data_IF_153162222091
#
_entry.id   IF_153162222091
#
_cell.length_a   1.000
_cell.length_b   1.000
_cell.length_c   1.000
_cell.angle_alpha   90.00
_cell.angle_beta   90.00
_cell.angle_gamma   90.00
#
_symmetry.space_group_name_H-M   'P 1'
#
loop_
_entity.id
_entity.type
_entity.pdbx_description
1 polymer ?
#
# COMPACT_ATOMS: atom_id res chain seq x y z
N UNK A 1 28.39 -8.82 33.91
CA UNK A 1 27.61 -9.62 33.08
C UNK A 1 25.85 -9.24 32.79
N UNK A 2 26.03 -7.93 32.49
CA UNK A 2 24.35 -7.18 32.06
C UNK A 2 23.89 -7.98 31.11
N UNK A 3 22.73 -9.14 31.77
CA UNK A 3 21.51 -9.28 30.91
C UNK A 3 21.01 -8.25 29.74
N UNK A 4 21.35 -8.69 28.47
CA UNK A 4 20.82 -7.63 27.60
C UNK A 4 19.41 -7.83 27.31
N UNK A 5 18.68 -7.07 28.29
CA UNK A 5 16.98 -7.18 28.13
C UNK A 5 16.74 -7.53 26.76
N UNK A 6 16.18 -8.21 26.51
CA UNK A 6 15.39 -8.39 24.66
C UNK A 6 14.30 -7.68 24.81
N UNK A 7 14.96 -6.66 23.75
CA UNK A 7 13.81 -5.54 23.67
C UNK A 7 12.62 -6.09 22.78
N UNK A 8 11.59 -5.96 23.66
CA UNK A 8 10.16 -7.01 22.80
C UNK A 8 9.51 -6.12 21.92
N UNK A 9 10.25 -4.54 21.71
CA UNK A 9 9.89 -3.53 20.83
C UNK A 9 8.47 -3.49 21.41
N UNK A 10 7.56 -3.56 21.91
CA UNK A 10 5.95 -3.42 22.56
C UNK A 10 6.09 -2.81 23.38
N UNK A 11 7.22 -2.51 24.29
CA UNK A 11 7.59 -2.23 25.31
C UNK A 11 7.20 -0.69 25.42
N UNK A 12 7.34 0.35 24.24
CA UNK A 12 7.15 1.49 24.50
C UNK A 12 5.97 2.27 24.18
N UNK A 13 4.95 1.13 24.05
CA UNK A 13 3.17 1.80 23.71
C UNK A 13 3.20 1.25 25.86
N UNK A 14 1.87 2.37 25.81
CA UNK A 14 1.00 2.30 27.21
C UNK A 14 0.50 0.48 27.78
N UNK A 15 -0.07 -0.09 28.51
CA UNK A 15 0.07 -1.08 28.84
C UNK A 15 -1.40 -1.78 27.92
N UNK A 16 -1.91 -0.93 27.64
CA UNK A 16 -3.58 -1.22 27.15
C UNK A 16 -3.43 -1.79 25.69
N UNK A 17 -2.21 -0.70 24.87
CA UNK A 17 -1.97 -0.62 23.56
C UNK A 17 -1.50 -2.18 23.34
N UNK A 18 -0.15 -2.13 24.12
CA UNK A 18 0.43 -3.44 24.01
C UNK A 18 -0.21 -4.14 24.09
N UNK A 19 -1.15 -5.10 25.31
CA UNK A 19 -1.87 -5.87 25.52
C UNK A 19 -2.74 -6.23 23.95
N UNK A 20 -3.60 -4.73 24.04
CA UNK A 20 -4.56 -5.23 22.73
C UNK A 20 -3.30 -5.95 21.73
N UNK A 21 -2.67 -5.24 21.03
CA UNK A 21 -1.84 -5.68 19.98
C UNK A 21 -1.32 -7.05 19.94
N UNK A 22 -0.90 -6.90 21.09
CA UNK A 22 -0.27 -8.84 21.71
C UNK A 22 -1.31 -9.78 21.51
N UNK A 23 -2.82 -9.09 21.66
CA UNK A 23 -4.23 -9.91 22.11
C UNK A 23 -4.55 -10.17 20.44
N UNK A 24 -4.84 -9.37 19.59
CA UNK A 24 -5.49 -9.72 18.30
C UNK A 24 -4.28 -9.64 17.17
N UNK A 25 -2.83 -9.53 17.42
CA UNK A 25 -2.02 -9.28 16.18
C UNK A 25 -0.95 -10.26 16.32
N UNK A 26 -0.38 -10.77 17.93
CA UNK A 26 0.28 -11.60 18.14
C UNK A 26 1.17 -10.85 18.18
N UNK A 27 3.01 -11.42 18.26
CA UNK A 27 3.75 -10.98 18.36
C UNK A 27 4.57 -9.81 17.02
N UNK A 28 4.43 -8.59 17.38
CA UNK A 28 5.63 -8.23 16.65
C UNK A 28 6.81 -8.47 15.49
N UNK A 29 6.29 -7.71 14.27
CA UNK A 29 6.81 -8.31 12.79
C UNK A 29 8.72 -7.54 13.70
N UNK A 30 9.89 -7.94 12.80
CA UNK A 30 10.55 -7.61 12.74
C UNK A 30 11.06 -6.21 12.17
N UNK A 31 10.51 -5.35 11.26
CA UNK A 31 10.34 -4.33 11.09
C UNK A 31 9.33 -3.45 11.85
N UNK A 32 8.27 -3.94 12.58
CA UNK A 32 7.44 -3.44 13.76
C UNK A 32 8.57 -2.81 15.17
N UNK A 33 9.51 -3.91 15.52
CA UNK A 33 10.44 -3.96 16.45
C UNK A 33 12.00 -3.05 16.21
N UNK A 34 12.41 -2.74 15.15
CA UNK A 34 13.28 -1.78 14.53
C UNK A 34 12.21 -0.26 14.44
N UNK A 35 11.12 -0.35 13.68
CA UNK A 35 10.65 1.08 13.78
C UNK A 35 10.12 2.01 14.82
N UNK A 36 9.19 1.13 15.68
CA UNK A 36 8.86 1.56 16.62
C UNK A 36 9.90 2.87 17.57
N UNK A 37 10.73 2.16 17.80
CA UNK A 37 11.73 2.97 18.57
C UNK A 37 11.74 4.66 18.32
N UNK A 38 12.24 4.26 16.79
CA UNK A 38 13.00 5.43 15.90
C UNK A 38 11.24 6.55 16.01
N UNK A 39 10.06 5.91 15.71
CA UNK A 39 8.72 6.60 15.34
C UNK A 39 8.78 7.48 16.76
N UNK A 40 9.04 6.56 17.93
CA UNK A 40 8.48 6.84 19.34
C UNK A 40 9.38 8.03 19.66
N UNK A 41 10.50 7.94 19.36
CA UNK A 41 11.68 9.21 19.20
C UNK A 41 11.22 10.38 18.74
N UNK A 42 10.33 10.50 18.27
CA UNK A 42 10.29 11.75 17.45
C UNK A 42 11.10 11.78 15.92
N UNK A 43 12.25 10.92 15.49
CA UNK A 43 12.96 10.66 14.16
C UNK A 43 11.87 10.56 12.99
N UNK A 44 12.80 10.97 11.86
CA UNK A 44 12.45 11.10 10.51
C UNK A 44 12.29 9.19 10.53
N UNK A 45 11.50 8.54 10.21
CA UNK A 45 12.21 7.16 9.66
C UNK A 45 11.51 6.30 8.56
N UNK A 46 12.20 6.08 7.77
CA UNK A 46 11.90 5.06 6.75
C UNK A 46 11.56 3.62 7.07
N UNK A 47 10.79 2.99 7.10
CA UNK A 47 10.27 1.62 6.92
C UNK A 47 10.06 1.50 5.89
N UNK A 48 10.74 0.18 5.04
CA UNK A 48 11.09 -0.64 4.07
C UNK A 48 11.11 -1.93 4.39
N UNK A 49 9.09 -2.92 4.19
CA UNK A 49 9.64 -4.07 3.92
C UNK A 49 8.20 -4.51 2.96
N UNK A 50 8.11 -5.54 2.46
CA UNK A 50 7.55 -6.57 1.81
C UNK A 50 5.82 -6.10 2.32
N UNK A 51 5.03 -6.36 1.60
CA UNK A 51 3.50 -5.96 1.46
C UNK A 51 3.41 -7.12 2.60
N UNK A 52 2.16 -6.75 3.41
CA UNK A 52 1.38 -7.39 4.72
C UNK A 52 2.62 -8.00 5.95
N UNK A 53 3.64 -7.25 5.60
CA UNK A 53 4.62 -6.86 7.57
C UNK A 53 3.91 -6.08 7.92
N UNK A 54 2.89 -5.38 7.92
CA UNK A 54 2.01 -4.49 8.50
C UNK A 54 2.42 -3.17 9.10
N UNK A 55 3.33 -2.78 7.99
CA UNK A 55 4.05 -1.34 7.77
C UNK A 55 3.26 0.26 8.14
N UNK A 56 2.23 -0.13 7.86
CA UNK A 56 0.71 0.56 7.97
C UNK A 56 0.42 0.92 9.38
N UNK A 57 0.26 -0.18 9.77
CA UNK A 57 -0.14 -0.41 11.14
C UNK A 57 1.62 0.32 12.20
N UNK A 58 2.49 0.12 12.43
CA UNK A 58 3.77 0.12 12.10
C UNK A 58 3.66 1.81 12.37
N UNK A 59 3.23 2.56 11.37
CA UNK A 59 3.36 3.73 11.17
C UNK A 59 2.27 4.39 12.37
N UNK A 60 1.19 4.11 12.20
CA UNK A 60 -0.03 4.35 12.93
C UNK A 60 0.17 4.57 14.25
N UNK A 61 0.25 2.76 14.70
CA UNK A 61 -0.04 2.52 16.64
C UNK A 61 1.20 3.47 17.11
N UNK A 62 2.11 3.82 17.00
CA UNK A 62 2.83 4.93 18.02
C UNK A 62 1.62 6.24 17.53
N UNK A 63 1.23 6.40 16.66
CA UNK A 63 0.14 7.97 16.96
C UNK A 63 -1.28 7.48 17.80
N UNK A 64 -1.43 6.84 17.50
CA UNK A 64 -2.73 6.51 18.06
C UNK A 64 -2.34 6.14 19.37
N UNK A 65 -1.60 5.52 20.19
CA UNK A 65 -0.96 5.19 21.24
C UNK A 65 -0.62 6.75 22.08
N UNK A 66 -0.29 7.70 21.52
CA UNK A 66 0.15 8.94 21.59
C UNK A 66 -1.44 9.59 21.74
N UNK A 67 -2.03 9.30 20.62
CA UNK A 67 -3.30 10.32 20.93
C UNK A 67 -4.68 10.10 21.96
N UNK A 68 -4.41 8.67 22.32
CA UNK A 68 -5.44 7.81 23.37
C UNK A 68 -4.81 8.19 24.68
N UNK A 69 -3.45 8.22 24.80
CA UNK A 69 -2.62 9.17 26.15
C UNK A 69 -3.21 10.14 26.14
N UNK A 70 -3.27 11.02 25.60
CA UNK A 70 -3.84 12.28 25.87
C UNK A 70 -5.09 12.56 26.05
N UNK A 71 -6.13 11.95 24.84
CA UNK A 71 -7.78 11.26 25.14
C UNK A 71 -8.04 11.22 26.74
N UNK A 72 -7.12 9.88 27.30
CA UNK A 72 -7.55 9.93 28.70
C UNK A 72 -7.12 10.98 29.67
N UNK A 73 -6.37 11.48 29.73
CA UNK A 73 -5.82 12.91 30.08
C UNK A 73 -6.70 13.37 29.85
N UNK A 74 -7.61 14.21 29.06
CA UNK A 74 -8.55 15.09 28.75
C UNK A 74 -7.62 16.46 27.94
N UNK A 75 -6.60 16.10 27.19
CA UNK A 75 -5.49 16.55 26.54
C UNK A 75 -5.59 16.62 25.26
N UNK A 76 -6.20 15.74 24.84
CA UNK A 76 -6.32 15.72 23.24
C UNK A 76 -6.85 16.80 22.60
N UNK A 77 -5.98 17.68 21.71
CA UNK A 77 -6.69 18.64 21.21
C UNK A 77 -7.24 18.87 20.49
N UNK A 78 -8.32 19.46 19.74
CA UNK A 78 -9.54 19.76 18.99
C UNK A 78 -8.58 20.00 17.70
N UNK A 79 -7.72 19.33 16.83
CA UNK A 79 -7.01 19.98 15.91
C UNK A 79 -6.22 18.66 15.39
N UNK A 80 -5.81 18.80 13.85
CA UNK A 80 -5.09 17.83 13.50
C UNK A 80 -3.46 17.37 13.95
N UNK A 81 -3.85 16.46 14.19
CA UNK A 81 -2.18 15.92 14.84
C UNK A 81 -1.15 15.12 13.41
N UNK A 82 -1.84 14.47 12.70
CA UNK A 82 -0.75 13.38 11.95
C UNK A 82 -2.01 13.39 9.86
N UNK A 83 -1.13 13.62 9.75
CA UNK A 83 -1.12 13.24 7.96
C UNK A 83 -1.09 12.19 7.51
N UNK A 84 -1.70 11.48 7.09
CA UNK A 84 -1.78 10.36 6.45
C UNK A 84 -1.77 10.63 4.61
N UNK A 85 -0.26 10.51 3.37
CA UNK A 85 -0.80 10.81 2.21
C UNK A 85 -0.53 9.26 1.41
N UNK A 86 -1.50 9.12 0.96
CA UNK A 86 -1.51 8.10 -0.19
C UNK A 86 -1.17 8.31 -1.45
N UNK A 87 -0.71 7.65 -2.14
CA UNK A 87 -0.79 7.69 -3.77
C UNK A 87 -1.85 7.44 -4.43
N UNK A 88 -3.03 6.94 -3.98
CA UNK A 88 -3.80 6.26 -4.34
C UNK A 88 -5.18 6.64 -3.40
N UNK A 89 -5.91 7.25 -4.49
CA UNK A 89 -7.61 7.25 -3.95
C UNK A 89 -8.76 6.47 -3.15
N UNK A 90 -8.22 5.04 -3.88
CA UNK A 90 -8.78 3.64 -3.18
C UNK A 90 -7.81 3.37 -2.40
N UNK A 91 -6.86 3.67 -2.03
CA UNK A 91 -5.99 3.39 -0.80
C UNK A 91 -6.25 4.33 0.32
N UNK A 92 -6.28 5.33 0.14
CA UNK A 92 -7.00 6.14 0.91
C UNK A 92 -7.81 5.91 2.12
N UNK A 93 -9.16 5.28 1.20
CA UNK A 93 -10.64 4.59 2.28
C UNK A 93 -10.20 3.25 2.58
N UNK A 94 -9.25 2.49 2.23
CA UNK A 94 -9.20 1.33 2.61
C UNK A 94 -8.48 1.67 3.67
N UNK A 95 -7.29 2.29 3.92
CA UNK A 95 -6.61 2.75 5.47
C UNK A 95 -7.85 3.39 6.19
N UNK A 96 -8.21 3.95 5.78
CA UNK A 96 -9.78 4.60 6.67
C UNK A 96 -10.17 3.18 7.52
N UNK A 97 -10.59 2.35 6.42
CA UNK A 97 -11.57 1.22 7.12
C UNK A 97 -10.62 -0.05 8.63
N UNK A 98 -9.02 0.16 7.88
CA UNK A 98 -8.21 -0.31 8.37
C UNK A 98 -7.91 -0.52 9.72
N UNK A 99 -7.98 1.12 9.98
CA UNK A 99 -7.85 2.00 11.04
C UNK A 99 -9.27 2.17 12.53
N UNK A 100 -10.44 1.28 11.60
CA UNK A 100 -11.38 1.34 12.48
C UNK A 100 -11.04 0.11 13.68
N UNK A 101 -10.41 -0.99 13.08
CA UNK A 101 -10.11 -2.06 13.93
C UNK A 101 -9.30 -1.88 14.94
N UNK A 102 -7.80 -0.95 15.23
CA UNK A 102 -7.30 -1.01 16.55
C UNK A 102 -8.06 0.22 17.31
N UNK A 103 -8.40 1.31 16.43
CA UNK A 103 -9.50 2.34 17.19
C UNK A 103 -10.54 1.60 17.80
N UNK A 104 -11.34 1.03 17.58
CA UNK A 104 -12.23 0.43 18.28
C UNK A 104 -11.85 -0.71 19.75
N UNK A 105 -10.68 -1.17 18.84
CA UNK A 105 -9.91 -2.30 20.22
C UNK A 105 -9.13 -1.17 21.43
N UNK A 106 -8.46 -0.09 20.99
CA UNK A 106 -7.91 1.00 21.80
C UNK A 106 -9.04 1.29 22.86
N UNK A 107 -10.73 1.66 22.20
CA UNK A 107 -11.38 2.57 22.57
C UNK A 107 -11.66 3.85 22.25
N UNK A 108 -11.05 4.40 20.71
CA UNK A 108 -10.80 5.35 20.46
C UNK A 108 -11.77 5.70 19.41
N UNK A 109 -12.37 5.12 19.24
CA UNK A 109 -13.57 4.94 17.91
C UNK A 109 -14.43 6.34 18.14
N UNK A 110 -14.57 6.97 19.40
CA UNK A 110 -15.13 8.01 19.73
C UNK A 110 -14.24 9.45 20.03
N UNK A 111 -12.97 8.73 20.42
CA UNK A 111 -12.28 10.02 20.91
C UNK A 111 -11.45 10.22 19.91
N UNK A 112 -10.97 9.69 18.85
CA UNK A 112 -10.11 10.18 17.80
C UNK A 112 -10.86 10.12 16.91
N UNK A 113 -10.57 11.39 15.73
CA UNK A 113 -11.45 11.91 14.69
C UNK A 113 -10.50 11.15 14.06
N UNK A 114 -10.65 10.57 12.99
CA UNK A 114 -10.56 10.19 11.11
C UNK A 114 -10.57 11.00 9.94
N UNK A 115 -10.20 11.35 9.27
CA UNK A 115 -10.97 11.68 7.84
C UNK A 115 -10.82 11.12 7.09
N UNK A 116 -10.95 11.21 5.79
CA UNK A 116 -10.30 11.53 4.25
C UNK A 116 -10.69 12.57 3.14
N UNK A 117 -9.55 13.15 2.81
CA UNK A 117 -9.61 14.12 1.81
C UNK A 117 -8.59 13.79 0.99
N UNK A 118 -10.11 13.41 -0.34
CA UNK A 118 -9.48 13.16 -1.73
C UNK A 118 -9.56 14.30 -2.28
N UNK A 119 -10.03 13.89 -3.99
CA UNK A 119 -10.87 14.45 -5.03
C UNK A 119 -12.08 14.01 -4.89
N UNK A 120 -12.60 12.97 -4.47
CA UNK A 120 -13.78 12.41 -4.62
C UNK A 120 -14.72 12.72 -3.25
N UNK A 121 -14.05 13.57 -2.32
CA UNK A 121 -14.34 13.66 -0.83
C UNK A 121 -15.82 14.73 -0.99
N UNK A 122 -17.21 14.98 -0.81
CA UNK A 122 -17.99 15.45 -0.76
C UNK A 122 -18.02 17.06 -0.54
N UNK A 123 -18.80 18.03 -1.21
CA UNK A 123 -18.19 19.23 -0.20
C UNK A 123 -18.53 19.61 1.39
N UNK A 124 -20.11 18.85 1.19
CA UNK A 124 -20.21 19.11 2.97
C UNK A 124 -19.11 18.33 3.86
N UNK A 125 -18.62 17.10 3.63
CA UNK A 125 -17.87 16.64 4.30
C UNK A 125 -16.19 17.33 4.53
N UNK A 126 -16.05 17.83 3.05
CA UNK A 126 -14.83 18.95 3.47
C UNK A 126 -14.94 20.29 4.69
N UNK A 127 -16.76 21.01 4.63
CA UNK A 127 -16.85 22.21 5.15
C UNK A 127 -16.63 21.95 6.57
N UNK A 128 -17.41 20.14 6.60
CA UNK A 128 -17.25 19.75 8.38
C UNK A 128 -15.66 19.54 9.15
N UNK A 129 -15.46 19.02 7.94
CA UNK A 129 -13.59 19.11 8.62
C UNK A 129 -13.10 20.69 8.67
N UNK A 130 -13.09 21.44 8.58
CA UNK A 130 -12.95 22.82 8.77
C UNK A 130 -13.48 22.86 9.88
N UNK A 131 -15.03 22.81 10.47
CA UNK A 131 -15.54 23.61 11.52
C UNK A 131 -15.08 22.47 12.66
N UNK A 132 -14.87 21.10 12.32
CA UNK A 132 -14.62 20.03 13.69
C UNK A 132 -13.62 19.13 12.91
N UNK A 133 -12.14 19.67 13.34
CA UNK A 133 -10.98 19.14 12.29
C UNK A 133 -10.55 17.31 12.82
N UNK A 134 -10.27 16.68 12.18
CA UNK A 134 -9.89 15.66 12.11
C UNK A 134 -8.47 15.54 13.03
N UNK A 135 -8.49 14.57 13.90
CA UNK A 135 -7.05 14.65 14.62
C UNK A 135 -6.24 13.70 13.70
N UNK A 136 -6.58 12.97 12.64
CA UNK A 136 -6.22 11.97 11.58
C UNK A 136 -6.95 12.64 10.65
N UNK A 137 -5.33 13.05 9.43
CA UNK A 137 -6.23 13.54 7.90
C UNK A 137 -5.67 12.46 7.24
N UNK A 138 -6.21 11.56 6.05
CA UNK A 138 -5.74 10.52 5.37
C UNK A 138 -6.45 11.62 3.69
N UNK A 139 -5.15 11.64 3.29
CA UNK A 139 -5.34 12.58 1.57
C UNK A 139 -4.22 12.48 0.41
N UNK A 140 -4.58 12.59 -0.45
CA UNK A 140 -3.55 12.45 -1.59
C UNK A 140 -2.53 13.59 -2.02
N UNK A 141 -1.75 13.78 -2.73
CA UNK A 141 -0.53 14.58 -2.79
C UNK A 141 -1.31 15.64 -3.13
N UNK A 142 -2.49 15.69 -4.20
CA UNK A 142 -3.08 16.48 -4.68
C UNK A 142 -3.97 17.06 -3.91
N UNK A 143 -4.37 16.47 -3.36
CA UNK A 143 -5.32 17.08 -2.33
C UNK A 143 -4.69 17.67 -1.34
N UNK A 144 -3.60 17.39 -0.63
CA UNK A 144 -2.43 18.31 0.05
C UNK A 144 -2.54 19.83 -0.30
N UNK A 145 -1.79 19.57 -1.40
CA UNK A 145 -1.14 20.77 -2.39
C UNK A 145 -2.56 21.59 -2.33
N UNK A 146 -3.58 21.03 -2.98
CA UNK A 146 -5.07 22.56 -2.63
C UNK A 146 -5.40 22.40 -1.31
N UNK A 147 -5.35 22.37 -0.52
CA UNK A 147 -5.43 22.28 1.19
C UNK A 147 -4.89 23.36 1.33
N UNK A 148 -3.43 23.26 0.81
CA UNK A 148 -2.17 24.50 1.32
C UNK A 148 -2.08 25.76 0.45
N UNK A 149 -3.00 25.75 -0.41
CA UNK A 149 -3.59 27.06 -1.14
C UNK A 149 -4.40 28.02 -1.03
N UNK A 150 -5.68 26.70 0.26
CA UNK A 150 -6.81 27.37 0.43
C UNK A 150 -6.35 28.08 1.52
N UNK A 151 -7.18 29.02 2.21
CA UNK A 151 -7.32 29.36 3.56
C UNK A 151 -7.74 28.69 4.62
N UNK A 152 -8.91 27.97 4.29
CA UNK A 152 -9.18 27.15 5.11
C UNK A 152 -9.00 25.69 5.62
N UNK A 153 -7.98 25.09 4.15
CA UNK A 153 -7.00 23.92 4.27
C UNK A 153 -5.71 24.29 5.00
N UNK A 154 -5.31 25.86 5.20
CA UNK A 154 -4.09 26.28 5.40
C UNK A 154 -4.45 26.35 7.05
N UNK A 155 -5.36 26.89 7.26
CA UNK A 155 -5.88 26.79 8.93
C UNK A 155 -6.00 25.65 9.63
N UNK A 156 -6.58 24.27 8.90
CA UNK A 156 -6.49 22.92 9.36
C UNK A 156 -5.02 22.32 9.28
N UNK A 157 -4.03 22.49 8.29
CA UNK A 157 -3.02 21.83 8.61
C UNK A 157 -2.17 22.77 9.20
N UNK A 158 -2.12 24.04 9.76
CA UNK A 158 -1.32 24.48 10.33
C UNK A 158 -0.90 23.86 11.92
N UNK A 159 -1.63 22.90 12.34
CA UNK A 159 -1.25 22.19 13.67
C UNK A 159 -1.11 20.96 13.66
N UNK A 160 -0.85 20.54 12.65
CA UNK A 160 0.15 19.08 11.87
C UNK A 160 1.24 19.26 12.59
N UNK A 161 1.34 17.74 13.27
CA UNK A 161 3.16 17.34 13.99
C UNK A 161 3.72 16.07 12.99
N UNK A 162 3.43 15.66 12.78
CA UNK A 162 3.42 14.42 12.07
C UNK A 162 3.01 14.29 10.48
N UNK A 163 3.98 13.72 9.28
CA UNK A 163 3.14 13.30 8.67
C UNK A 163 3.65 11.65 7.86
N UNK A 164 2.58 11.20 7.73
CA UNK A 164 3.17 9.66 7.13
C UNK A 164 3.07 9.55 5.36
N UNK A 165 4.01 8.74 4.99
CA UNK A 165 3.79 8.89 3.15
C UNK A 165 3.93 7.47 3.17
N UNK A 166 2.74 6.99 2.64
CA UNK A 166 2.74 5.70 1.76
C UNK A 166 3.13 5.55 0.99
N UNK A 167 3.41 4.01 0.29
CA UNK A 167 3.56 3.51 -1.11
C UNK A 167 5.01 4.73 -1.35
N UNK A 168 6.55 4.98 -0.90
CA UNK A 168 6.77 6.39 -1.13
C UNK A 168 7.42 5.84 -2.38
N UNK A 169 8.02 4.33 -2.60
CA UNK A 169 8.71 3.73 -3.94
C UNK A 169 7.73 3.71 -5.24
N UNK A 170 6.49 4.35 -5.32
CA UNK A 170 5.40 4.95 -6.08
C UNK A 170 5.75 6.39 -6.66
N UNK A 171 6.27 6.71 -5.75
CA UNK A 171 6.41 8.57 -5.94
C UNK A 171 7.63 8.73 -5.93
N UNK A 172 8.53 8.42 -5.71
CA UNK A 172 10.11 9.05 -4.82
C UNK A 172 10.91 9.67 -6.51
N UNK A 173 10.67 8.62 -7.89
CA UNK A 173 11.53 9.10 -9.17
C UNK A 173 10.23 9.83 -10.30
N UNK A 174 9.20 10.55 -9.39
CA UNK A 174 8.49 11.03 -10.59
C UNK A 174 8.27 12.75 -10.48
N UNK A 175 7.59 13.56 -10.94
CA UNK A 175 7.14 14.40 -11.01
C UNK A 175 6.14 14.68 -9.72
N UNK A 176 5.33 13.61 -9.70
CA UNK A 176 4.37 13.97 -8.61
C UNK A 176 4.99 13.90 -7.32
N UNK A 177 5.69 12.66 -7.05
CA UNK A 177 6.93 12.82 -5.67
C UNK A 177 7.75 14.20 -5.74
N UNK A 178 8.12 14.86 -6.65
CA UNK A 178 9.01 15.99 -6.31
C UNK A 178 7.81 17.29 -5.82
N UNK A 179 6.70 17.12 -6.43
CA UNK A 179 5.75 18.09 -6.15
C UNK A 179 5.38 18.19 -4.99
N UNK A 180 5.47 16.34 -4.39
CA UNK A 180 4.79 16.23 -2.90
C UNK A 180 5.67 16.96 -2.61
N UNK A 181 7.16 16.79 -2.42
CA UNK A 181 8.07 17.12 -1.31
C UNK A 181 8.05 18.95 -1.29
N UNK A 182 7.87 19.43 -2.31
CA UNK A 182 7.73 20.89 -2.69
C UNK A 182 6.45 21.01 -1.33
N UNK A 183 5.22 20.94 -1.71
CA UNK A 183 3.85 20.66 -0.78
C UNK A 183 4.49 20.07 0.91
N UNK A 184 5.41 19.77 1.22
CA UNK A 184 5.80 19.24 2.67
C UNK A 184 6.77 20.18 3.02
N UNK A 185 7.55 20.64 2.17
CA UNK A 185 8.14 22.21 2.60
C UNK A 185 7.28 23.37 2.89
N UNK A 186 6.34 23.79 1.92
CA UNK A 186 5.12 24.37 2.28
C UNK A 186 4.44 24.01 3.71
N UNK A 187 4.40 23.10 3.87
CA UNK A 187 3.73 22.04 5.10
C UNK A 187 4.53 22.78 6.61
N UNK A 188 5.85 21.98 6.31
CA UNK A 188 6.56 22.47 7.39
C UNK A 188 7.08 24.37 7.82
N UNK A 189 6.45 25.17 6.96
CA UNK A 189 6.70 26.43 6.85
C UNK A 189 5.53 27.08 7.86
N UNK A 190 4.27 26.37 7.02
CA UNK A 190 3.00 26.69 7.95
C UNK A 190 2.62 26.28 9.02
N UNK A 191 3.66 25.22 9.59
CA UNK A 191 3.39 24.37 10.26
C UNK A 191 4.27 25.16 11.65
N UNK A 192 5.22 25.72 11.24
CA UNK A 192 6.38 26.83 12.22
C UNK A 192 7.57 26.00 12.68
N UNK A 193 7.54 24.54 12.36
CA UNK A 193 8.47 23.62 12.43
C UNK A 193 8.58 22.60 11.51
N UNK A 194 9.91 21.65 11.25
CA UNK A 194 9.65 20.50 10.22
C UNK A 194 8.62 19.44 11.47
N UNK A 195 8.02 18.93 10.64
CA UNK A 195 6.50 17.42 10.52
C UNK A 195 7.97 16.66 11.07
N UNK A 196 6.99 15.62 11.88
CA UNK A 196 7.90 14.08 12.15
C UNK A 196 7.76 13.84 10.74
N UNK A 197 8.67 12.67 9.77
CA UNK A 197 8.46 13.05 8.24
C UNK A 197 8.27 10.72 8.38
N UNK A 198 7.55 10.32 8.24
CA UNK A 198 7.50 8.54 8.03
C UNK A 198 7.19 8.46 6.58
N UNK A 199 8.19 7.60 6.14
CA UNK A 199 8.00 7.07 4.80
C UNK A 199 7.79 5.78 4.82
N UNK A 200 6.36 4.99 4.28
CA UNK A 200 6.49 3.29 4.05
C UNK A 200 7.02 3.07 2.60
N UNK A 201 7.14 2.16 2.42
CA UNK A 201 7.35 1.82 1.37
C UNK A 201 7.77 0.05 1.31
N UNK A 202 7.46 -0.06 0.23
CA UNK A 202 8.13 -1.69 -0.32
C UNK A 202 9.44 -1.67 -0.27
N UNK A 203 10.39 -2.83 -0.55
CA UNK A 203 11.28 -2.64 -0.90
C UNK A 203 12.03 -1.80 -1.99
N UNK A 204 12.90 -0.95 -1.61
CA UNK A 204 13.14 0.22 -2.60
C UNK A 204 14.54 0.03 -2.48
N UNK A 205 15.60 0.62 -3.57
CA UNK A 205 16.98 0.27 -3.14
C UNK A 205 17.45 1.71 -4.22
N UNK A 206 18.46 2.29 -3.72
CA UNK A 206 19.34 2.42 -2.26
C UNK A 206 18.36 2.85 -1.51
N UNK A 207 18.74 2.46 -0.08
CA UNK A 207 17.89 2.81 1.01
C UNK A 207 17.79 4.27 1.65
N UNK A 208 19.90 4.77 1.31
CA UNK A 208 20.16 6.23 1.92
C UNK A 208 19.72 7.29 0.89
N UNK A 209 19.29 6.90 -0.56
CA UNK A 209 18.61 7.83 -1.35
C UNK A 209 17.16 8.07 -0.87
N UNK A 210 16.57 6.85 -0.62
CA UNK A 210 15.11 7.14 -0.44
C UNK A 210 14.87 7.82 1.34
N UNK A 211 16.04 7.67 2.16
CA UNK A 211 15.99 8.27 3.49
C UNK A 211 16.20 10.04 3.38
N UNK A 212 17.29 10.02 2.35
CA UNK A 212 17.34 11.24 2.08
C UNK A 212 16.21 12.20 1.05
N UNK A 213 15.53 11.58 0.32
CA UNK A 213 14.19 12.00 -0.05
C UNK A 213 13.11 12.11 0.87
N UNK A 214 12.98 11.33 2.14
CA UNK A 214 11.85 11.68 2.84
C UNK A 214 12.43 12.61 3.80
N UNK A 215 13.22 12.69 3.94
CA UNK A 215 14.12 13.54 5.06
C UNK A 215 15.45 14.72 4.58
N UNK A 216 15.84 15.52 4.27
CA UNK A 216 16.86 16.35 3.76
C UNK A 216 18.59 16.02 4.76
N UNK A 217 17.79 16.01 5.86
CA UNK A 217 19.14 15.31 7.03
C UNK A 217 19.15 14.19 7.17
N UNK A 218 18.30 13.17 5.90
CA UNK A 218 18.24 11.88 6.46
C UNK A 218 17.39 11.52 7.32
N UNK A 219 16.60 10.24 7.08
CA UNK A 219 16.12 9.13 8.15
C UNK A 219 16.13 8.41 8.18
N UNK A 220 16.40 7.76 9.90
CA UNK A 220 16.55 6.79 10.14
C UNK A 220 16.13 5.41 9.46
N UNK A 221 16.64 4.34 9.21
CA UNK A 221 16.02 3.21 8.47
C UNK A 221 15.96 2.26 9.34
N UNK A 222 14.51 1.76 9.20
CA UNK A 222 13.80 0.30 9.69
C UNK A 222 13.47 -0.45 8.31
N UNK A 223 14.81 -1.32 8.12
CA UNK A 223 14.37 -2.25 6.91
C UNK A 223 15.47 -3.81 7.30
N UNK A 224 14.62 -4.38 8.15
CA UNK A 224 15.09 -5.68 8.51
C UNK A 224 15.62 -6.69 7.50
N UNK A 225 16.66 -7.47 7.14
CA UNK A 225 16.63 -8.40 6.51
C UNK A 225 15.45 -9.35 6.36
N UNK A 226 14.66 -9.46 5.20
CA UNK A 226 13.71 -10.06 5.06
C UNK A 226 13.97 -11.51 3.86
N UNK A 227 14.10 -12.93 4.38
CA UNK A 227 13.89 -13.97 3.83
C UNK A 227 12.88 -14.29 3.36
N UNK A 228 12.13 -13.48 2.22
CA UNK A 228 11.26 -14.14 1.64
C UNK A 228 11.38 -15.15 0.55
N UNK A 229 11.14 -16.34 1.01
CA UNK A 229 11.49 -17.35 -0.60
C UNK A 229 10.66 -16.77 -1.54
N UNK A 230 11.19 -16.90 -2.79
CA UNK A 230 10.56 -16.35 -3.77
C UNK A 230 11.07 -17.60 -5.29
N UNK A 231 9.91 -17.83 -5.70
CA UNK A 231 10.04 -18.91 -6.69
C UNK A 231 9.33 -17.67 -7.67
N UNK A 232 10.36 -17.76 -8.86
CA UNK A 232 9.70 -17.11 -10.43
C UNK A 232 10.15 -18.27 -11.34
N UNK A 233 8.81 -18.61 -12.00
CA UNK A 233 9.09 -19.26 -13.34
C UNK A 233 8.73 -18.92 -14.38
N UNK A 234 9.28 -18.83 -15.44
CA UNK A 234 8.73 -18.44 -16.95
C UNK A 234 8.60 -19.60 -17.95
N UNK A 235 7.30 -19.30 -18.11
CA UNK A 235 7.24 -20.37 -19.68
C UNK A 235 6.44 -19.63 -20.66
N UNK A 236 7.19 -20.62 -21.59
CA UNK A 236 6.92 -19.46 -22.59
C UNK A 236 5.97 -20.68 -23.67
N UNK A 237 4.85 -19.12 -24.18
CA UNK A 237 4.04 -20.07 -24.85
C UNK A 237 4.67 -20.28 -26.59
N UNK A 238 5.35 -19.83 -26.72
CA UNK A 238 6.68 -20.69 -27.77
C UNK A 238 7.24 -21.74 -28.08
N UNK A 239 6.35 -22.03 -29.41
CA UNK A 239 7.66 -22.96 -29.79
C UNK A 239 8.73 -22.44 -30.88
N UNK A 240 9.85 -23.55 -31.21
CA UNK A 240 10.85 -22.83 -32.03
C UNK A 240 10.34 -22.69 -33.65
N UNK A 241 9.18 -23.24 -33.99
CA UNK A 241 8.41 -22.80 -35.40
C UNK A 241 7.92 -21.11 -35.10
N UNK A 242 7.47 -20.45 -33.93
CA UNK A 242 7.08 -19.33 -33.94
C UNK A 242 7.97 -18.15 -33.24
N UNK A 243 9.25 -18.23 -33.57
CA UNK A 243 10.11 -17.12 -33.13
C UNK A 243 10.24 -16.54 -34.21
N UNK A 244 9.80 -16.33 -35.30
CA UNK A 244 9.72 -16.12 -37.08
C UNK A 244 8.12 -14.99 -37.15
N UNK A 245 7.38 -15.81 -36.32
CA UNK A 245 6.00 -14.38 -35.73
C UNK A 245 6.50 -13.44 -34.60
N UNK A 246 5.98 -12.17 -35.40
CA UNK A 246 5.87 -10.80 -34.66
C UNK A 246 4.82 -10.62 -33.88
N UNK A 247 2.98 -11.20 -33.65
CA UNK A 247 2.35 -11.39 -33.38
C UNK A 247 2.38 -12.27 -32.22
N UNK A 248 1.63 -11.56 -30.79
CA UNK A 248 1.49 -12.72 -29.80
C UNK A 248 0.88 -13.74 -29.46
N UNK A 249 1.35 -14.63 -29.56
CA UNK A 249 -0.04 -15.91 -29.48
C UNK A 249 -0.80 -16.23 -28.55
N UNK A 250 -1.77 -14.87 -28.50
CA UNK A 250 -2.94 -14.85 -27.66
C UNK A 250 -3.63 -16.61 -27.15
N UNK A 251 -4.16 -17.05 -28.31
CA UNK A 251 -4.76 -18.52 -28.02
C UNK A 251 -3.75 -19.29 -26.93
N UNK A 252 -2.26 -19.40 -27.44
CA UNK A 252 -1.13 -21.09 -26.43
C UNK A 252 -1.37 -19.75 -25.29
N UNK A 253 -1.27 -18.58 -25.23
CA UNK A 253 -1.47 -18.20 -24.01
C UNK A 253 -2.14 -18.03 -23.48
N UNK A 254 -3.83 -17.89 -23.26
CA UNK A 254 -5.00 -18.27 -22.78
C UNK A 254 -5.28 -19.47 -22.54
N UNK A 255 -4.63 -20.73 -23.43
CA UNK A 255 -4.75 -21.85 -23.02
C UNK A 255 -3.37 -22.03 -21.47
N UNK A 256 -2.31 -22.03 -21.99
CA UNK A 256 -1.33 -21.69 -20.35
C UNK A 256 -2.03 -20.91 -19.03
N UNK A 257 -2.81 -19.93 -19.27
CA UNK A 257 -3.18 -18.91 -18.37
C UNK A 257 -4.42 -19.57 -17.60
N UNK A 258 -4.75 -20.30 -18.73
CA UNK A 258 -6.48 -21.05 -18.09
C UNK A 258 -5.84 -22.41 -17.35
N UNK A 259 -5.39 -23.41 -18.20
CA UNK A 259 -4.44 -24.17 -16.89
C UNK A 259 -4.34 -23.87 -15.69
N UNK A 260 -3.12 -23.33 -15.80
CA UNK A 260 -2.72 -22.29 -14.74
C UNK A 260 -3.74 -21.72 -13.53
N UNK A 261 -5.06 -21.65 -13.88
CA UNK A 261 -6.10 -21.18 -13.11
C UNK A 261 -7.32 -22.28 -12.88
N UNK A 262 -6.90 -23.41 -13.28
CA UNK A 262 -7.86 -24.57 -13.08
C UNK A 262 -7.04 -25.43 -11.63
N UNK A 263 -6.14 -25.06 -11.14
CA UNK A 263 -5.59 -25.29 -10.25
C UNK A 263 -5.13 -24.60 -8.95
N UNK A 264 -5.85 -23.45 -9.33
CA UNK A 264 -6.06 -22.32 -8.18
C UNK A 264 -7.62 -21.85 -8.14
N UNK A 265 -7.60 -21.96 -6.97
CA UNK A 265 -9.25 -21.16 -6.73
C UNK A 265 -9.03 -19.22 -6.79
N UNK A 266 -7.70 -18.87 -6.59
CA UNK A 266 -8.08 -17.32 -7.24
C UNK A 266 -6.83 -17.02 -8.04
N UNK A 267 -6.82 -16.62 -9.43
CA UNK A 267 -5.55 -16.04 -10.25
C UNK A 267 -5.45 -14.37 -10.28
N UNK A 268 -4.68 -13.88 -10.13
CA UNK A 268 -4.13 -12.21 -10.46
C UNK A 268 -3.15 -12.28 -12.05
N UNK A 269 -3.92 -12.48 -13.00
CA UNK A 269 -3.04 -12.07 -14.09
C UNK A 269 -2.36 -10.54 -14.15
N UNK A 270 -1.22 -10.11 -14.00
CA UNK A 270 -0.82 -8.92 -14.67
C UNK A 270 -0.47 -8.38 -16.13
N UNK A 271 -1.04 -7.70 -16.50
CA UNK A 271 -0.50 -7.14 -18.29
C UNK A 271 -0.38 -5.68 -18.37
N UNK A 272 0.64 -5.44 -19.13
CA UNK A 272 1.21 -4.22 -19.23
C UNK A 272 0.37 -3.95 -20.35
N UNK A 273 -1.00 -2.49 -19.46
CA UNK A 273 -1.53 -1.92 -20.25
C UNK A 273 -3.42 -2.73 -20.68
N UNK A 274 -4.36 -2.04 -20.35
CA UNK A 274 -5.58 -2.10 -20.36
C UNK A 274 -6.20 -3.01 -21.52
N UNK A 275 -5.63 -2.80 -22.77
CA UNK A 275 -6.41 -3.45 -23.93
C UNK A 275 -5.88 -4.97 -23.96
N UNK A 276 -4.88 -5.35 -23.62
CA UNK A 276 -3.93 -6.65 -23.56
C UNK A 276 -4.67 -7.31 -22.19
N UNK A 277 -5.13 -6.51 -20.79
CA UNK A 277 -6.23 -7.03 -20.28
C UNK A 277 -7.61 -7.78 -20.91
N UNK A 278 -8.37 -6.51 -21.17
CA UNK A 278 -9.28 -6.56 -22.20
C UNK A 278 -8.94 -8.23 -23.25
N UNK A 279 -8.34 -8.64 -23.37
CA UNK A 279 -7.63 -9.43 -24.74
C UNK A 279 -7.52 -10.75 -23.86
N UNK A 280 -6.89 -10.14 -23.13
CA UNK A 280 -6.13 -11.84 -22.89
C UNK A 280 -7.83 -12.69 -21.81
N UNK A 281 -8.50 -11.68 -21.02
CA UNK A 281 -9.88 -12.12 -20.30
C UNK A 281 -10.82 -12.73 -21.38
N UNK A 282 -10.74 -11.74 -22.73
CA UNK A 282 -11.53 -12.55 -24.02
C UNK A 282 -11.47 -13.86 -24.34
N UNK A 283 -10.22 -14.15 -24.42
CA UNK A 283 -9.82 -15.58 -24.77
C UNK A 283 -9.83 -16.73 -24.19
N UNK A 284 -9.43 -16.48 -22.79
CA UNK A 284 -9.64 -17.31 -21.10
C UNK A 284 -11.35 -17.78 -21.01
N UNK A 285 -11.56 -16.10 -21.44
CA UNK A 285 -13.80 -16.43 -21.37
C UNK A 285 -13.91 -17.68 -22.15
N UNK A 286 -13.43 -17.72 -23.45
CA UNK A 286 -13.82 -18.73 -24.41
C UNK A 286 -12.95 -20.18 -23.86
N UNK A 287 -12.39 -20.59 -23.24
CA UNK A 287 -11.98 -21.57 -23.00
C UNK A 287 -12.82 -22.10 -21.64
N UNK A 288 -12.88 -20.86 -20.87
CA UNK A 288 -13.85 -21.29 -19.74
C UNK A 288 -14.99 -20.55 -19.01
N UNK A 289 -15.78 -20.38 -20.03
CA UNK A 289 -17.45 -19.91 -20.27
C UNK A 289 -17.25 -18.36 -19.80
N UNK A 290 -18.18 -17.57 -19.82
CA UNK A 290 -18.75 -16.58 -19.29
C UNK A 290 -18.18 -15.92 -17.92
N UNK A 291 -17.24 -15.01 -17.59
CA UNK A 291 -17.43 -14.67 -16.63
C UNK A 291 -16.08 -15.52 -15.54
N UNK A 292 -15.48 -16.19 -16.31
CA UNK A 292 -14.38 -17.18 -15.94
C UNK A 292 -13.70 -15.97 -15.52
N UNK A 293 -13.25 -15.05 -16.86
CA UNK A 293 -12.10 -14.34 -16.18
C UNK A 293 -12.67 -12.80 -16.11
N UNK A 294 -12.26 -11.83 -15.25
CA UNK A 294 -12.84 -10.47 -15.96
C UNK A 294 -11.79 -9.07 -15.47
N UNK A 295 -11.63 -8.05 -15.67
CA UNK A 295 -10.73 -6.81 -15.91
C UNK A 295 -10.89 -6.20 -14.89
N UNK A 296 -9.45 -5.64 -14.20
CA UNK A 296 -9.30 -4.64 -13.81
C UNK A 296 -8.35 -3.74 -13.87
N UNK A 297 -8.83 -2.57 -14.39
CA UNK A 297 -8.04 -1.51 -15.21
C UNK A 297 -8.54 0.00 -14.35
N UNK A 298 -7.23 1.35 -14.57
CA UNK A 298 -8.13 2.60 -14.12
C UNK A 298 -9.21 3.20 -15.24
N UNK A 299 -9.68 2.56 -16.52
CA UNK A 299 -10.51 2.84 -16.82
C UNK A 299 -12.40 2.52 -16.66
N UNK A 300 -12.18 1.78 -15.98
CA UNK A 300 -13.15 1.24 -15.51
C UNK A 300 -14.13 2.01 -14.51
N UNK A 301 -15.65 2.19 -14.72
CA UNK A 301 -15.67 3.34 -13.47
C UNK A 301 -15.66 2.37 -12.28
N UNK A 302 -16.13 2.84 -11.28
CA UNK A 302 -15.71 3.41 -9.81
C UNK A 302 -16.42 2.08 -9.69
N UNK A 303 -17.62 1.64 -9.56
CA UNK A 303 -18.85 0.37 -9.24
C UNK A 303 -18.61 -0.72 -9.75
N UNK A 304 -17.80 -0.86 -11.35
CA UNK A 304 -17.54 -1.84 -11.66
C UNK A 304 -15.94 -2.33 -11.29
N UNK A 305 -15.54 -1.25 -10.46
CA UNK A 305 -13.97 -1.66 -9.81
C UNK A 305 -14.45 -2.54 -8.84
N UNK A 306 -15.37 -1.50 -7.82
CA UNK A 306 -15.69 -2.17 -6.16
C UNK A 306 -16.31 -3.45 -6.53
N UNK A 307 -17.19 -4.50 -7.65
CA UNK A 307 -17.81 -5.16 -7.91
C UNK A 307 -16.74 -6.47 -8.26
N UNK A 308 -15.69 -6.08 -8.92
CA UNK A 308 -14.57 -6.70 -9.42
C UNK A 308 -13.91 -7.49 -8.27
N UNK A 309 -13.60 -6.47 -7.23
CA UNK A 309 -13.08 -6.45 -6.10
C UNK A 309 -13.53 -7.00 -5.22
N UNK A 310 -14.60 -7.18 -5.16
CA UNK A 310 -15.61 -8.09 -4.12
C UNK A 310 -15.94 -9.54 -4.52
N UNK A 311 -16.11 -9.59 -5.68
CA UNK A 311 -16.03 -10.98 -6.52
C UNK A 311 -14.93 -11.69 -6.00
N UNK A 312 -13.88 -11.06 -6.61
CA UNK A 312 -12.01 -11.73 -6.08
C UNK A 312 -12.13 -12.05 -4.58
N UNK A 313 -12.53 -10.86 -3.48
CA UNK A 313 -12.36 -11.17 -2.07
C UNK A 313 -13.13 -11.78 -1.83
N UNK A 314 -14.11 -12.33 -1.92
CA UNK A 314 -15.47 -13.61 -2.10
C UNK A 314 -14.81 -15.04 -2.83
N UNK A 315 -13.73 -14.92 -3.40
CA UNK A 315 -13.34 -16.22 -3.85
C UNK A 315 -14.35 -16.48 -5.66
N UNK A 316 -15.28 -15.82 -5.02
CA UNK A 316 -15.76 -16.14 -6.60
C UNK A 316 -15.78 -16.01 -8.69
N UNK A 317 -14.23 -15.38 -8.20
CA UNK A 317 -14.07 -14.97 -9.50
C UNK A 317 -12.36 -15.79 -9.42
N UNK A 318 -12.28 -16.69 -10.76
CA UNK A 318 -11.04 -17.27 -11.29
C UNK A 318 -10.26 -16.80 -11.36
N UNK A 319 -10.20 -15.87 -12.49
CA UNK A 319 -9.18 -14.86 -13.12
C UNK A 319 -9.30 -13.62 -12.94
N UNK A 320 -8.27 -12.84 -12.38
CA UNK A 320 -8.41 -11.14 -12.47
C UNK A 320 -7.39 -11.16 -13.39
N UNK A 321 -7.49 -10.13 -14.81
CA UNK A 321 -6.93 -9.71 -16.00
C UNK A 321 -6.85 -8.06 -15.30
N UNK A 322 -5.20 -7.90 -14.56
CA UNK A 322 -5.19 -6.32 -13.62
C UNK A 322 -3.64 -5.85 -14.83
N UNK A 323 -4.02 -4.40 -14.60
CA UNK A 323 -2.63 -3.69 -14.62
C UNK A 323 -2.20 -3.44 -13.73
N UNK A 324 -1.12 -2.09 -13.65
CA UNK A 324 -0.99 -1.60 -12.29
C UNK A 324 -1.62 -0.89 -11.33
N UNK A 325 -3.18 -1.25 -11.78
CA UNK A 325 -3.76 -0.74 -10.57
C UNK A 325 -4.15 -1.52 -9.59
N UNK A 326 -3.66 -3.21 -9.94
CA UNK A 326 -3.42 -3.95 -8.86
C UNK A 326 -2.31 -4.58 -8.12
N UNK A 327 -1.13 -3.38 -8.14
CA UNK A 327 0.34 -3.13 -7.69
C UNK A 327 -0.16 -2.80 -6.64
N UNK A 328 -0.37 -2.07 -6.36
CA UNK A 328 -0.34 -0.77 -4.60
C UNK A 328 -1.66 -1.19 -4.23
N UNK A 329 -1.25 -1.58 -2.45
CA UNK A 329 -2.17 -1.76 -1.35
C UNK A 329 -3.53 -2.43 -0.92
N UNK A 330 -4.51 -2.50 -2.32
CA UNK A 330 -5.65 -2.78 -1.96
C UNK A 330 -5.77 -4.80 -1.47
N UNK A 331 -6.28 -4.66 -0.55
CA UNK A 331 -6.87 -5.93 0.07
C UNK A 331 -7.62 -6.45 -1.20
N UNK A 332 -7.32 -6.91 -1.65
CA UNK A 332 -7.94 -8.04 -2.34
C UNK A 332 -8.42 -9.42 -1.75
N UNK A 333 -8.36 -10.09 -0.60
CA UNK A 333 -8.44 -11.31 -0.33
C UNK A 333 -7.11 -12.13 -0.88
N UNK A 334 -7.16 -13.85 -0.35
CA UNK A 334 -6.40 -14.34 -0.43
C UNK A 334 -6.54 -14.75 -2.06
N UNK A 335 -4.78 -14.27 -2.79
CA UNK A 335 -4.59 -15.11 -3.86
C UNK A 335 -3.54 -16.14 -4.00
N UNK A 336 -3.99 -16.98 -4.61
CA UNK A 336 -3.18 -18.03 -4.64
C UNK A 336 -2.46 -18.33 -5.39
N UNK A 337 -2.64 -17.23 -6.50
CA UNK A 337 -1.04 -17.32 -7.73
C UNK A 337 -1.36 -15.95 -8.46
N UNK A 338 -0.09 -15.17 -8.31
CA UNK A 338 0.09 -14.22 -9.56
C UNK A 338 0.78 -15.08 -10.76
N UNK A 339 0.10 -14.56 -11.96
CA UNK A 339 0.63 -15.09 -13.60
C UNK A 339 1.08 -13.07 -13.77
N UNK A 340 2.14 -13.39 -14.61
CA UNK A 340 2.61 -12.12 -15.30
C UNK A 340 2.80 -12.15 -16.64
N UNK A 341 2.11 -11.28 -17.88
CA UNK A 341 1.92 -11.83 -18.61
C UNK A 341 2.80 -10.34 -19.78
N UNK A 342 3.92 -10.57 -19.98
CA UNK A 342 4.85 -9.67 -20.48
C UNK A 342 6.31 -9.52 -19.87
N UNK A 343 6.93 -9.13 -20.05
CA UNK A 343 8.36 -8.48 -19.45
C UNK A 343 7.55 -7.78 -18.46
N UNK A 344 7.98 -7.49 -17.02
CA UNK A 344 7.59 -6.29 -15.54
C UNK A 344 8.73 -5.40 -16.45
N UNK A 345 8.03 -3.46 -16.09
CA UNK A 345 9.09 -2.73 -16.70
C UNK A 345 10.31 -2.44 -15.38
N UNK A 346 10.20 -2.82 -14.37
CA UNK A 346 10.91 -2.68 -13.53
C UNK A 346 11.10 -4.21 -12.23
N UNK A 347 12.46 -3.91 -11.52
CA UNK A 347 12.40 -5.23 -10.68
C UNK A 347 11.21 -5.07 -9.19
N UNK A 348 11.16 -3.95 -9.03
CA UNK A 348 10.66 -3.45 -7.52
C UNK A 348 8.64 -4.15 -8.33
N UNK A 349 8.28 -3.16 -9.45
CA UNK A 349 7.28 -3.62 -9.73
C UNK A 349 6.92 -4.97 -9.49
N UNK A 350 8.09 -5.93 -10.43
CA UNK A 350 7.50 -7.05 -10.34
C UNK A 350 7.74 -8.21 -8.55
N UNK A 351 8.46 -7.40 -7.72
CA UNK A 351 8.53 -7.39 -6.15
C UNK A 351 6.98 -6.85 -5.96
N UNK A 352 6.55 -6.04 -5.94
CA UNK A 352 5.33 -6.15 -5.78
C UNK A 352 4.12 -6.84 -6.02
N UNK A 353 3.96 -6.62 -7.52
CA UNK A 353 3.10 -8.03 -8.03
C UNK A 353 3.32 -9.54 -7.27
N UNK A 354 4.61 -10.04 -7.40
CA UNK A 354 4.90 -11.20 -6.45
C UNK A 354 4.20 -11.11 -5.41
N UNK A 355 4.30 -9.68 -4.34
CA UNK A 355 3.61 -9.66 -2.91
C UNK A 355 2.19 -9.80 -2.73
N UNK A 356 1.79 -9.90 -3.95
CA UNK A 356 0.31 -10.20 -3.95
C UNK A 356 -0.21 -11.78 -3.27
N UNK A 357 0.89 -12.58 -4.20
CA UNK A 357 0.46 -14.67 -3.63
C UNK A 357 1.63 -14.37 -2.65
N UNK A 358 0.67 -15.05 -1.54
CA UNK A 358 1.23 -15.53 -0.06
C UNK A 358 0.82 -14.99 0.75
N UNK A 359 -0.14 -14.47 1.34
CA UNK A 359 -0.49 -13.23 2.50
C UNK A 359 0.08 -14.30 3.50
N UNK A 360 0.34 -15.10 3.71
CA UNK A 360 0.53 -15.88 4.83
C UNK A 360 2.03 -16.37 5.14
N UNK A 361 2.49 -15.59 6.63
CA UNK A 361 4.13 -15.55 6.77
C UNK A 361 4.31 -17.02 6.66
N UNK A 362 5.82 -17.42 5.49
CA UNK A 362 6.67 -18.80 5.87
C UNK A 362 5.65 -19.54 4.42
N UNK A 363 4.85 -18.68 3.74
CA UNK A 363 4.71 -19.43 1.97
C UNK A 363 5.39 -18.65 1.00
N UNK A 364 5.96 -19.47 0.16
CA UNK A 364 6.87 -18.91 -0.54
C UNK A 364 5.78 -18.35 -1.49
N UNK A 365 6.17 -16.73 -2.35
CA UNK A 365 5.18 -16.55 -3.09
C UNK A 365 5.82 -16.77 -4.49
N UNK A 366 4.84 -17.16 -5.57
CA UNK A 366 5.27 -18.42 -6.50
C UNK A 366 4.68 -16.88 -7.41
N UNK A 367 5.30 -16.40 -8.72
CA UNK A 367 4.98 -15.88 -9.80
C UNK A 367 5.17 -16.69 -11.24
N UNK A 368 4.41 -17.00 -12.03
CA UNK A 368 4.62 -17.40 -13.51
C UNK A 368 4.67 -16.13 -14.60
N UNK A 369 5.63 -15.93 -15.12
CA UNK A 369 6.39 -14.93 -16.26
C UNK A 369 5.32 -15.60 -17.63
N UNK A 370 4.86 -15.10 -18.40
CA UNK A 370 4.60 -15.10 -19.90
C UNK A 370 5.42 -14.58 -20.83
N UNK A 371 6.29 -14.74 -21.10
CA UNK A 371 7.03 -13.93 -22.29
C UNK A 371 5.37 -13.61 -23.62
N UNK A 372 5.18 -12.62 -23.98
CA UNK A 372 4.30 -12.45 -25.32
C UNK A 372 5.55 -12.21 -26.67
N UNK A 373 6.22 -12.02 -26.32
CA UNK A 373 7.04 -11.87 -27.99
C UNK A 373 8.23 -12.29 -27.57
N UNK A 374 9.18 -13.14 -28.37
CA UNK A 374 10.31 -13.97 -28.46
C UNK A 374 11.53 -12.66 -28.03
N UNK A 375 10.98 -11.41 -28.20
CA UNK A 375 12.14 -10.51 -27.44
C UNK A 375 12.08 -10.62 -26.12
N UNK A 376 10.70 -10.65 -25.52
CA UNK A 376 10.73 -10.71 -24.04
C UNK A 376 11.24 -12.00 -23.44
N UNK A 377 11.77 -12.85 -24.03
CA UNK A 377 12.55 -14.18 -23.90
C UNK A 377 14.33 -13.86 -23.49
N UNK A 378 14.81 -12.58 -24.28
CA UNK A 378 16.31 -12.55 -24.17
C UNK A 378 16.44 -11.06 -22.69
#
# INVERSE_FOLDING_TARGET
MMEMKRNRGWEIFREETGQWFLKELGQPTRVQKEAWPLIAAGRHTLVSAPTGTGKTLTAFLVFLDRLMGLAEEDALPDELQVIYVSPLKSLAADIRENLKRPLAGLGGTERIRVAVRTGDTPQKDRQRMLKRPPHILITTPESLYLMLTSAGGRGLLRTAKAVILDELHAVIDTKRGAHLMLSLARLDRLCGAPLQRIGLSATIEPLEEAARYLAPEGAAIAAPPMQKQVKLVVESPFTDADRRQRDPIWEELAELVYRHCLENRSTLAFVEGRRYAEKLAFYVNQLGGKDFARVHHGSLSKEQREEVEEDLRAGRLRLLCATSSMELGIDVGQIDQVLQVGCPRTISGTMQRLGRAGHNPGRVSEMILFPRTAAECV
#
